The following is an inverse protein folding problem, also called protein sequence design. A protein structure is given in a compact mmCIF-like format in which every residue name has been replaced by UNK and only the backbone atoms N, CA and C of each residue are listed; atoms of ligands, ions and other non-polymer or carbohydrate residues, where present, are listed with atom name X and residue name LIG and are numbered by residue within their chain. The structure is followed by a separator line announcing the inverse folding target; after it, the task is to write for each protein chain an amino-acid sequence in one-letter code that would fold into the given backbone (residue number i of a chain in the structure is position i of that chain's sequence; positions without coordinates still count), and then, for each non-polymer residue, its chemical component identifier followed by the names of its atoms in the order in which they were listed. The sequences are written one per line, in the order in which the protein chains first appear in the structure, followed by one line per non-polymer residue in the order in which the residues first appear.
data_IF_642279280891
#
_entry.id   IF_642279280891
#
_cell.length_a   1.000
_cell.length_b   1.000
_cell.length_c   1.000
_cell.angle_alpha   90.00
_cell.angle_beta   90.00
_cell.angle_gamma   90.00
#
_symmetry.space_group_name_H-M   'P 1'
#
loop_
_entity.id
_entity.type
_entity.pdbx_description
1 polymer ?
#
# COMPACT_ATOMS: atom_id res chain seq x y z
N UNK A 1 -1.91 -12.22 -18.41
CA UNK A 1 -3.72 -11.78 -17.90
C UNK A 1 -3.31 -10.85 -16.77
N UNK A 2 -4.35 -9.67 -17.08
CA UNK A 2 -4.22 -8.57 -16.36
C UNK A 2 -4.93 -8.80 -15.01
N UNK A 3 -4.71 -8.32 -13.56
CA UNK A 3 -5.14 -8.74 -12.48
C UNK A 3 -6.49 -8.11 -12.26
N UNK A 4 -8.15 -8.66 -11.79
CA UNK A 4 -9.34 -7.81 -12.05
C UNK A 4 -9.28 -6.53 -10.44
N UNK A 5 -8.91 -7.57 -9.27
CA UNK A 5 -8.96 -6.53 -8.04
C UNK A 5 -7.66 -6.70 -7.94
N UNK A 6 -7.44 -5.31 -7.04
CA UNK A 6 -5.92 -4.90 -6.88
C UNK A 6 -5.87 -4.56 -5.30
N UNK A 7 -5.00 -4.62 -4.76
CA UNK A 7 -4.72 -4.29 -3.47
C UNK A 7 -3.13 -3.58 -3.35
N UNK A 8 -3.25 -1.97 -3.99
CA UNK A 8 -2.38 -1.08 -3.93
C UNK A 8 -2.05 -0.43 -2.12
N UNK A 9 -0.42 -1.02 -2.32
CA UNK A 9 0.00 -0.17 -0.87
C UNK A 9 1.10 0.77 -1.48
N UNK A 10 0.95 1.60 -0.21
CA UNK A 10 1.36 3.08 -0.94
C UNK A 10 2.43 3.24 0.16
N UNK A 11 3.57 3.74 0.51
CA UNK A 11 4.52 4.01 1.54
C UNK A 11 3.82 5.19 1.90
N UNK A 12 3.88 6.05 3.08
CA UNK A 12 3.73 6.87 2.88
C UNK A 12 4.64 8.38 2.75
N UNK A 13 6.19 7.62 2.63
CA UNK A 13 7.48 8.47 2.30
C UNK A 13 7.32 8.66 1.07
N UNK A 14 6.71 8.11 0.05
CA UNK A 14 6.02 7.87 -1.07
C UNK A 14 5.46 9.74 -1.11
N UNK A 15 4.59 9.45 -0.47
CA UNK A 15 3.69 11.07 -0.97
C UNK A 15 3.95 12.07 -0.21
N UNK A 16 5.54 12.21 0.35
CA UNK A 16 5.88 13.62 0.38
C UNK A 16 7.06 14.01 -0.39
N UNK A 17 7.39 13.34 -1.33
CA UNK A 17 8.27 13.48 -2.44
C UNK A 17 9.66 14.31 -2.14
N UNK A 18 9.92 14.76 -2.34
CA UNK A 18 11.58 15.39 -1.97
C UNK A 18 11.52 16.25 -0.83
N UNK A 19 9.88 17.01 -0.58
CA UNK A 19 10.20 17.84 0.77
C UNK A 19 10.60 17.09 2.21
N UNK A 20 10.70 15.77 1.93
CA UNK A 20 10.90 15.31 3.48
C UNK A 20 9.63 15.05 4.42
N UNK A 21 8.91 15.96 4.47
CA UNK A 21 7.85 15.67 5.28
C UNK A 21 6.46 16.02 4.63
N UNK A 22 5.33 15.50 5.24
CA UNK A 22 3.91 16.18 4.02
C UNK A 22 3.51 15.49 3.23
N UNK A 23 2.74 15.76 2.71
CA UNK A 23 2.39 15.46 1.23
C UNK A 23 2.17 16.59 0.45
N UNK A 24 2.96 15.94 -0.50
CA UNK A 24 3.39 16.66 -1.83
C UNK A 24 2.05 16.13 -2.90
N UNK A 25 1.68 17.46 -3.21
CA UNK A 25 0.16 17.66 -4.04
C UNK A 25 0.40 16.90 -5.87
N UNK A 26 1.70 17.24 -5.80
CA UNK A 26 2.13 16.67 -7.50
C UNK A 26 2.37 15.03 -7.67
N UNK A 27 2.80 14.01 -6.32
CA UNK A 27 2.59 12.96 -5.77
C UNK A 27 1.10 12.34 -6.04
N UNK A 28 0.41 13.54 -5.10
CA UNK A 28 -1.17 12.67 -5.19
C UNK A 28 -1.82 12.77 -6.74
N UNK A 29 -1.17 13.66 -7.22
CA UNK A 29 -2.02 14.55 -8.74
C UNK A 29 -1.62 13.14 -9.69
N UNK A 30 -0.31 12.56 -9.49
CA UNK A 30 0.42 11.47 -10.18
C UNK A 30 -0.18 10.47 -9.92
N UNK A 31 -0.63 10.05 -8.78
CA UNK A 31 -0.94 8.10 -8.61
C UNK A 31 -2.71 8.39 -8.52
N UNK A 32 -3.54 9.92 -8.91
CA UNK A 32 -4.67 10.05 -8.96
C UNK A 32 -4.63 10.10 -10.67
N UNK A 33 -3.81 10.17 -11.28
CA UNK A 33 -4.02 10.20 -12.35
C UNK A 33 -3.80 8.30 -12.98
N UNK A 34 -2.95 7.99 -12.47
CA UNK A 34 -2.59 6.31 -12.89
C UNK A 34 -3.64 5.62 -12.38
N UNK A 35 -4.38 5.36 -10.96
CA UNK A 35 -5.55 5.10 -10.42
C UNK A 35 -6.57 5.14 -11.50
N UNK A 36 -7.07 6.25 -12.05
CA UNK A 36 -8.07 6.96 -12.81
C UNK A 36 -8.12 5.69 -14.03
N UNK A 37 -6.79 5.91 -14.70
CA UNK A 37 -6.43 4.77 -15.86
C UNK A 37 -7.20 3.36 -15.89
N UNK A 38 -6.58 2.77 -14.92
CA UNK A 38 -6.74 1.41 -14.26
C UNK A 38 -8.13 1.25 -13.97
N UNK A 39 -8.88 2.29 -12.93
CA UNK A 39 -10.59 2.24 -12.96
C UNK A 39 -10.73 2.24 -14.14
N UNK A 40 -11.17 2.94 -15.22
CA UNK A 40 -11.27 3.03 -16.77
C UNK A 40 -11.10 2.14 -17.11
N UNK A 41 -10.30 1.50 -16.65
CA UNK A 41 -10.04 -0.21 -17.92
C UNK A 41 -10.79 -1.27 -17.20
N UNK A 42 -11.42 -0.66 -15.57
CA UNK A 42 -12.61 -1.94 -15.11
C UNK A 42 -11.52 -2.54 -14.08
N UNK A 43 -10.50 -2.05 -13.75
CA UNK A 43 -10.23 -2.48 -12.39
C UNK A 43 -10.62 -2.23 -10.87
N UNK A 44 -10.40 -3.42 -10.46
CA UNK A 44 -11.31 -2.86 -8.31
C UNK A 44 -9.99 -2.45 -7.75
N UNK A 45 -10.03 -1.50 -7.85
CA UNK A 45 -8.61 -0.97 -6.72
C UNK A 45 -8.85 -0.65 -5.61
N UNK A 46 -8.29 -1.11 -4.75
CA UNK A 46 -8.39 -0.93 -3.02
C UNK A 46 -6.94 0.11 -2.94
N UNK A 47 -6.77 0.49 -1.86
CA UNK A 47 -5.59 1.69 -1.17
C UNK A 47 -5.24 0.75 -0.22
N UNK A 48 -4.27 0.97 0.54
CA UNK A 48 -3.50 1.00 1.87
C UNK A 48 -2.17 1.74 1.75
N UNK A 49 -2.49 2.71 2.78
CA UNK A 49 -1.47 4.22 2.89
C UNK A 49 -0.94 3.86 4.04
N UNK A 50 0.31 4.17 3.72
CA UNK A 50 1.29 4.38 5.46
C UNK A 50 0.93 5.68 6.22
N UNK A 51 1.77 6.13 7.20
CA UNK A 51 1.63 7.36 7.94
C UNK A 51 3.39 8.34 7.51
N UNK A 52 4.32 7.00 7.75
CA UNK A 52 5.75 7.32 7.74
C UNK A 52 6.19 9.27 7.20
N UNK A 53 5.25 9.49 6.17
CA UNK A 53 5.96 11.06 5.92
C UNK A 53 4.90 12.29 7.04
N UNK A 54 4.53 11.54 7.86
CA UNK A 54 3.83 12.68 9.00
C UNK A 54 4.49 11.68 10.37
N UNK A 55 4.31 11.44 10.80
CA UNK A 55 4.63 10.16 11.83
C UNK A 55 4.85 9.05 11.82
N UNK A 56 6.28 8.72 12.35
CA UNK A 56 7.18 7.49 12.73
C UNK A 56 6.58 6.51 13.97
N UNK A 57 5.83 5.22 14.55
CA UNK A 57 5.83 5.08 15.46
C UNK A 57 6.97 4.71 16.23
N UNK A 58 7.78 3.68 15.37
CA UNK A 58 8.93 3.50 15.82
C UNK A 58 9.71 4.27 16.46
N UNK A 59 9.92 5.42 15.73
CA UNK A 59 10.79 6.97 16.04
C UNK A 59 10.10 7.05 17.32
N UNK A 60 8.61 7.93 17.07
CA UNK A 60 8.14 8.06 18.58
C UNK A 60 8.51 7.54 19.52
N UNK A 61 8.68 6.11 19.79
CA UNK A 61 8.70 5.32 20.76
C UNK A 61 10.13 5.12 21.12
N UNK A 62 11.45 5.13 20.72
CA UNK A 62 12.38 5.70 20.57
C UNK A 62 12.91 7.12 21.07
N UNK A 63 12.00 7.86 21.05
CA UNK A 63 11.80 9.36 21.54
C UNK A 63 11.14 9.78 22.94
N UNK A 64 10.45 8.03 24.23
CA UNK A 64 10.13 7.96 24.95
C UNK A 64 8.94 7.68 25.09
N UNK A 65 8.21 7.90 23.95
CA UNK A 65 6.07 7.70 23.69
C UNK A 65 6.37 6.21 23.86
N UNK A 66 4.85 6.00 25.06
CA UNK A 66 4.44 4.40 24.74
C UNK A 66 3.98 4.22 23.74
N UNK A 67 4.65 2.96 23.46
CA UNK A 67 4.97 2.21 21.81
C UNK A 67 2.78 2.13 21.15
N UNK A 68 2.47 1.64 21.82
CA UNK A 68 0.67 1.60 21.66
C UNK A 68 0.26 3.22 20.86
N UNK A 69 0.50 4.10 22.17
CA UNK A 69 0.03 5.43 21.87
C UNK A 69 1.16 6.50 20.23
N UNK A 70 2.10 5.67 20.31
CA UNK A 70 3.08 6.03 18.84
C UNK A 70 2.37 5.74 17.61
N UNK A 71 2.18 4.07 17.69
CA UNK A 71 1.49 2.98 16.74
C UNK A 71 0.03 4.30 16.11
N UNK A 72 -1.03 4.35 17.40
CA UNK A 72 -2.25 5.00 17.13
C UNK A 72 -2.04 6.54 16.32
N UNK A 73 -0.89 7.43 16.90
CA UNK A 73 -1.04 8.74 16.04
C UNK A 73 -0.05 8.36 14.74
N UNK A 74 0.19 6.92 14.46
CA UNK A 74 0.72 7.28 13.57
C UNK A 74 -0.72 6.18 12.33
N UNK A 75 -1.32 5.40 13.37
CA UNK A 75 -3.05 5.33 12.41
C UNK A 75 -3.47 6.61 12.02
N UNK A 76 -3.80 7.31 12.54
CA UNK A 76 -4.34 8.78 12.24
C UNK A 76 -3.18 9.33 11.09
N UNK A 77 -1.88 9.16 11.21
CA UNK A 77 -1.11 9.84 10.02
C UNK A 77 -1.62 9.17 9.21
N UNK A 78 -2.16 8.03 8.65
CA UNK A 78 -2.65 7.34 7.90
C UNK A 78 -3.76 7.94 7.30
N UNK A 79 -4.72 8.07 8.22
CA UNK A 79 -6.03 9.14 7.91
C UNK A 79 -6.26 9.66 6.97
N UNK A 80 -4.95 11.15 7.83
CA UNK A 80 -4.53 12.28 7.03
C UNK A 80 -4.08 11.76 5.25
N UNK A 81 -3.36 11.12 5.82
CA UNK A 81 -2.81 10.70 4.10
C UNK A 81 -4.12 9.99 3.22
N UNK A 82 -5.19 9.21 3.43
CA UNK A 82 -5.97 8.73 2.54
C UNK A 82 -7.01 9.44 2.61
N UNK A 83 -7.34 10.68 3.25
CA UNK A 83 -8.20 11.81 3.23
C UNK A 83 -7.72 12.74 1.74
N UNK A 84 -6.62 12.71 1.86
CA UNK A 84 -5.89 13.78 0.79
C UNK A 84 -5.88 12.89 -0.53
N UNK A 85 -5.15 11.68 -0.37
CA UNK A 85 -5.50 10.78 -1.59
C UNK A 85 -7.03 10.65 -2.07
N UNK A 86 -8.15 10.36 -1.47
CA UNK A 86 -9.96 10.28 -1.44
C UNK A 86 -9.77 11.90 -2.68
N UNK A 87 -9.43 13.03 -2.12
CA UNK A 87 -9.65 14.24 -2.61
C UNK A 87 -9.24 14.55 -4.11
N UNK A 88 -7.93 13.58 -3.70
CA UNK A 88 -7.10 13.92 -5.51
C UNK A 88 -7.72 12.74 -6.62
N UNK A 89 -8.12 11.34 -5.84
CA UNK A 89 -8.79 10.96 -6.75
C UNK A 89 -10.18 11.19 -7.60
N UNK A 90 -11.24 11.61 -6.43
CA UNK A 90 -11.80 12.23 -6.71
C UNK A 90 -11.73 13.58 -8.03
N UNK A 91 -11.12 14.26 -7.56
CA UNK A 91 -10.91 15.43 -8.73
C UNK A 91 -10.27 15.23 -10.05
N UNK A 92 -9.64 13.94 -9.87
CA UNK A 92 -9.32 13.15 -11.72
C UNK A 92 -10.29 12.14 -11.90
N UNK A 93 -12.26 12.43 -10.88
CA UNK A 93 -13.16 11.76 -11.31
C UNK A 93 -13.16 10.23 -11.48
N UNK A 94 -12.41 9.88 -9.95
CA UNK A 94 -12.32 8.38 -9.86
C UNK A 94 -13.46 8.67 -8.27
N UNK A 95 -14.38 8.01 -8.32
CA UNK A 95 -15.61 7.94 -7.15
C UNK A 95 -14.64 7.46 -5.80
N UNK A 96 -14.34 7.66 -5.02
CA UNK A 96 -13.51 7.24 -3.92
C UNK A 96 -14.21 7.08 -2.74
N UNK A 97 -14.37 6.08 -1.52
CA UNK A 97 -14.00 6.26 -0.38
C UNK A 97 -13.31 5.88 0.74
N UNK A 98 -13.17 6.49 1.90
CA UNK A 98 -11.94 6.08 2.76
C UNK A 98 -12.97 5.39 3.53
N UNK A 99 -12.54 3.81 4.16
CA UNK A 99 -12.59 3.15 5.24
C UNK A 99 -11.86 2.82 6.21
N UNK A 100 -12.27 3.53 7.54
CA UNK A 100 -11.02 3.90 9.01
C UNK A 100 -11.53 1.89 9.81
N UNK A 101 -10.16 1.51 10.56
CA UNK A 101 -10.66 0.76 11.17
C UNK A 101 -10.87 1.07 12.59
N UNK A 102 -10.46 2.49 12.69
CA UNK A 102 -10.92 3.20 14.16
C UNK A 102 -12.46 3.87 13.59
N UNK A 103 -12.77 4.10 14.36
CA UNK A 103 -14.28 4.84 14.16
C UNK A 103 -14.12 6.01 14.77
N UNK A 104 -14.72 7.07 13.24
CA UNK A 104 -14.50 8.56 13.12
C UNK A 104 -15.33 8.96 11.65
N UNK A 105 -16.16 8.46 12.39
CA UNK A 105 -17.92 8.72 11.58
C UNK A 105 -18.00 9.84 10.84
N UNK A 106 -17.37 11.04 11.13
CA UNK A 106 -17.92 12.51 10.83
C UNK A 106 -16.63 12.52 9.20
N UNK A 107 -15.34 11.37 9.52
CA UNK A 107 -14.34 11.93 8.23
C UNK A 107 -14.33 10.56 7.68
N UNK A 108 -14.94 9.32 7.79
CA UNK A 108 -14.37 8.24 7.15
C UNK A 108 -15.22 7.16 7.46
N UNK A 109 -15.73 6.26 6.75
CA UNK A 109 -17.02 4.97 6.80
C UNK A 109 -15.77 4.35 7.53
N UNK A 110 -16.68 3.78 8.92
CA UNK A 110 -16.18 2.50 9.43
C UNK A 110 -15.93 1.67 8.64
N UNK A 111 -15.09 0.58 8.86
CA UNK A 111 -14.67 -0.25 7.86
C UNK A 111 -15.52 -1.90 8.11
N UNK A 112 -16.37 -2.33 7.00
CA UNK A 112 -17.16 -3.15 6.90
C UNK A 112 -16.35 -4.15 5.30
N UNK A 113 -15.96 -5.60 5.50
CA UNK A 113 -15.57 -5.87 4.71
C UNK A 113 -16.57 -5.85 3.57
N UNK A 114 -18.06 -6.24 3.77
CA UNK A 114 -19.22 -6.36 2.57
C UNK A 114 -19.06 -5.14 1.81
N UNK A 115 -18.72 -3.91 2.57
CA UNK A 115 -19.29 -2.50 2.52
C UNK A 115 -17.91 -2.06 1.20
N UNK A 116 -16.83 -2.30 1.71
CA UNK A 116 -15.40 -2.58 0.63
C UNK A 116 -16.03 -2.86 -0.51
N UNK A 117 -16.17 -4.43 -0.46
CA UNK A 117 -15.98 -5.04 -1.50
C UNK A 117 -17.35 -4.43 -2.70
N UNK A 118 -18.46 -4.13 -2.00
CA UNK A 118 -19.83 -3.46 -2.98
C UNK A 118 -19.07 -2.60 -3.40
N UNK A 119 -18.23 -1.00 -2.85
CA UNK A 119 -17.60 -0.20 -3.47
C UNK A 119 -16.88 -0.37 -4.58
N UNK A 120 -16.16 -1.66 -4.64
CA UNK A 120 -15.01 -1.74 -5.23
C UNK A 120 -15.83 -2.40 -6.98
N UNK A 121 -17.27 -3.21 -6.53
CA UNK A 121 -18.09 -3.94 -7.66
C UNK A 121 -18.98 -2.28 -8.19
N UNK A 122 -19.13 -1.38 -7.92
CA UNK A 122 -19.63 -0.19 -8.43
C UNK A 122 -18.72 0.81 -9.07
N UNK A 123 -17.37 0.29 -9.45
CA UNK A 123 -16.27 1.24 -9.65
C UNK A 123 -15.72 1.76 -9.31
N UNK A 124 -15.94 2.11 -7.82
CA UNK A 124 -15.24 3.06 -6.47
C UNK A 124 -14.07 2.46 -6.25
N UNK A 125 -13.03 3.25 -5.87
CA UNK A 125 -11.75 2.79 -4.95
C UNK A 125 -12.26 3.15 -4.02
N UNK A 126 -11.52 1.85 -2.88
CA UNK A 126 -11.58 2.17 -1.57
C UNK A 126 -10.27 2.48 -1.06
N UNK A 127 -10.39 3.35 -0.11
CA UNK A 127 -8.88 3.39 0.42
C UNK A 127 -9.17 3.59 2.05
N UNK A 128 -8.05 2.22 2.41
CA UNK A 128 -8.20 1.84 4.39
C UNK A 128 -7.27 2.57 4.99
N UNK A 129 -7.88 3.29 5.96
CA UNK A 129 -6.96 4.14 6.70
C UNK A 129 -6.94 3.57 8.08
N UNK A 130 -6.44 3.36 9.08
CA UNK A 130 -6.15 3.93 10.45
C UNK A 130 -5.26 1.68 10.51
N UNK A 131 -5.23 1.62 9.65
CA UNK A 131 -4.17 0.76 9.73
C UNK A 131 -5.08 -0.90 10.30
N UNK A 132 -4.75 -1.75 10.82
CA UNK A 132 -5.40 -2.72 11.45
C UNK A 132 -6.48 -2.25 12.82
N UNK A 133 -5.99 -1.28 12.98
CA UNK A 133 -6.95 -0.74 14.20
C UNK A 133 -6.16 -0.99 15.58
N UNK A 134 -5.19 -2.04 15.28
CA UNK A 134 -4.64 -2.43 16.37
C UNK A 134 -3.48 -2.24 16.67
N UNK A 135 -2.61 -1.53 17.48
CA UNK A 135 -0.97 -1.47 17.71
C UNK A 135 0.09 -2.74 17.52
N UNK A 136 1.36 -2.12 17.57
CA UNK A 136 2.05 -3.29 16.73
C UNK A 136 2.33 -4.23 15.68
N UNK A 137 1.25 -3.93 15.06
CA UNK A 137 0.87 -3.97 13.21
C UNK A 137 1.32 -2.99 12.19
N UNK A 138 2.09 -3.32 11.36
CA UNK A 138 2.40 -2.23 9.85
C UNK A 138 1.29 -1.96 9.00
N UNK A 139 1.54 -1.14 8.18
CA UNK A 139 0.65 -1.02 6.85
C UNK A 139 0.91 -2.01 6.12
N UNK A 140 2.15 -2.81 6.15
CA UNK A 140 2.15 -3.92 5.37
C UNK A 140 1.10 -5.27 5.78
N UNK A 141 1.05 -5.13 6.87
CA UNK A 141 0.45 -6.44 7.53
C UNK A 141 -0.82 -5.98 7.40
N UNK A 142 -1.09 -4.50 7.21
CA UNK A 142 -2.98 -4.13 6.87
C UNK A 142 -3.13 -4.92 5.38
N UNK A 143 -1.94 -4.21 4.50
CA UNK A 143 -2.38 -4.58 3.30
C UNK A 143 -2.61 -6.10 2.96
N UNK A 144 -1.83 -6.86 3.74
CA UNK A 144 -2.12 -8.55 3.03
C UNK A 144 -3.70 -8.92 4.11
N UNK A 145 -4.06 -8.35 4.71
CA UNK A 145 -5.15 -8.64 5.81
C UNK A 145 -6.33 -7.76 4.83
N UNK A 146 -6.16 -6.97 4.52
CA UNK A 146 -7.35 -6.04 3.91
C UNK A 146 -7.11 -6.98 2.18
N UNK A 147 -6.41 -7.49 1.60
CA UNK A 147 -5.73 -8.29 0.12
C UNK A 147 -6.84 -9.59 0.58
N UNK A 148 -6.36 -10.27 1.79
CA UNK A 148 -7.12 -11.50 1.75
C UNK A 148 -9.01 -11.45 2.05
N UNK A 149 -9.17 -10.05 2.81
CA UNK A 149 -10.93 -9.89 2.89
C UNK A 149 -11.64 -9.52 2.22
N UNK A 150 -10.51 -8.46 1.56
CA UNK A 150 -11.27 -8.30 -0.13
C UNK A 150 -11.28 -8.84 -1.44
N UNK A 151 -10.98 -10.66 -0.94
CA UNK A 151 -10.24 -11.66 -2.25
C UNK A 151 -9.54 -10.78 -3.43
N UNK A 152 -8.45 -10.08 -2.97
CA UNK A 152 -7.66 -9.40 -3.85
C UNK A 152 -6.51 -10.40 -5.00
N UNK A 153 -6.44 -10.33 -5.89
CA UNK A 153 -5.82 -11.36 -7.01
C UNK A 153 -4.22 -11.05 -6.42
N UNK A 154 -3.81 -9.87 -5.97
CA UNK A 154 -2.43 -9.65 -5.78
C UNK A 154 -2.56 -8.33 -5.25
N UNK A 155 -1.25 -8.07 -3.88
CA UNK A 155 -0.70 -7.06 -3.71
C UNK A 155 0.14 -6.45 -4.29
N UNK A 156 0.27 -4.86 -4.59
CA UNK A 156 0.92 -4.48 -5.28
C UNK A 156 1.75 -3.57 -4.16
N UNK A 157 3.19 -3.37 -3.77
CA UNK A 157 3.71 -2.85 -2.77
C UNK A 157 4.62 -1.60 -4.00
N UNK A 158 4.41 -0.64 -4.14
CA UNK A 158 4.64 0.57 -5.33
C UNK A 158 5.59 1.25 -4.00
N UNK A 159 6.67 1.58 -4.27
CA UNK A 159 8.13 1.43 -3.21
C UNK A 159 9.36 3.08 -4.34
N UNK A 160 9.96 3.47 -3.60
CA UNK A 160 11.20 3.87 -4.36
C UNK A 160 12.04 3.02 -5.14
N UNK A 161 12.13 2.35 -4.82
CA UNK A 161 12.94 1.05 -5.49
C UNK A 161 12.15 -0.01 -6.52
N UNK A 162 12.62 -0.68 -7.55
CA UNK A 162 12.15 -1.00 -8.56
C UNK A 162 11.83 -2.77 -8.73
N UNK A 163 12.00 -2.79 -7.65
CA UNK A 163 11.92 -4.25 -7.16
C UNK A 163 12.86 -4.47 -5.71
N UNK A 164 13.06 -6.50 -5.40
CA UNK A 164 13.93 -6.76 -4.24
C UNK A 164 14.99 -6.92 -4.92
N UNK A 165 16.15 -6.92 -4.00
CA UNK A 165 17.47 -6.90 -4.21
C UNK A 165 18.34 -7.88 -3.19
N UNK A 166 19.17 -8.35 -3.36
CA UNK A 166 19.91 -9.25 -2.37
C UNK A 166 20.52 -8.55 -1.39
N UNK A 167 20.79 -7.05 -1.48
CA UNK A 167 21.66 -6.22 -0.85
C UNK A 167 20.72 -4.19 -1.13
N UNK A 168 20.41 -3.57 0.06
CA UNK A 168 20.40 -2.55 -0.28
C UNK A 168 21.25 -2.12 -1.87
N UNK A 169 20.21 -1.93 -2.84
CA UNK A 169 21.25 -0.76 -4.56
C UNK A 169 21.70 0.17 -3.70
N UNK A 170 21.15 1.35 -2.65
CA UNK A 170 21.52 2.83 -2.20
C UNK A 170 22.98 2.63 -2.03
N UNK A 171 23.20 1.38 -1.35
CA UNK A 171 24.68 1.26 -0.33
C UNK A 171 25.41 0.18 -1.31
N UNK A 172 24.92 -0.53 -2.52
CA UNK A 172 25.91 -1.59 -2.86
C UNK A 172 25.60 -1.38 -4.18
N UNK A 173 26.53 -1.07 -5.61
CA UNK A 173 26.42 -0.42 -6.36
C UNK A 173 26.30 -2.32 -7.50
N UNK A 174 26.89 -3.06 -6.92
CA UNK A 174 26.99 -4.57 -7.06
C UNK A 174 25.74 -5.61 -6.83
N UNK A 175 24.43 -4.94 -6.36
CA UNK A 175 23.02 -5.09 -5.82
C UNK A 175 22.31 -6.05 -6.69
N UNK A 176 21.65 -7.12 -7.10
CA UNK A 176 20.82 -7.64 -7.95
C UNK A 176 19.28 -7.64 -7.54
N UNK A 177 18.79 -7.59 -8.38
CA UNK A 177 17.45 -7.26 -8.51
C UNK A 177 16.77 -8.80 -8.91
N UNK A 178 15.99 -9.63 -7.94
CA UNK A 178 15.43 -10.93 -8.23
C UNK A 178 14.21 -10.17 -9.30
N UNK A 179 13.63 -11.11 -10.34
CA UNK A 179 12.46 -10.97 -11.17
C UNK A 179 11.89 -11.86 -10.74
N UNK A 180 11.98 -12.83 -9.50
CA UNK A 180 10.83 -13.57 -8.99
C UNK A 180 11.47 -14.65 -7.99
N UNK A 181 10.68 -14.59 -6.73
CA UNK A 181 11.20 -14.93 -5.41
C UNK A 181 10.16 -16.22 -5.31
N UNK A 182 9.87 -16.85 -4.49
CA UNK A 182 9.00 -17.81 -3.62
C UNK A 182 8.78 -16.87 -2.10
N UNK A 183 7.40 -17.22 -1.72
CA UNK A 183 7.84 -16.55 -0.29
C UNK A 183 8.37 -17.04 1.16
N UNK A 184 8.82 -19.11 0.25
CA UNK A 184 10.02 -19.19 1.64
C UNK A 184 11.12 -18.81 0.88
N UNK A 185 11.65 -18.60 0.01
CA UNK A 185 12.98 -17.33 -0.52
C UNK A 185 12.88 -16.25 0.20
N UNK A 186 11.72 -15.58 0.29
CA UNK A 186 12.05 -13.92 1.13
C UNK A 186 12.24 -14.38 2.74
N UNK A 187 11.55 -15.49 2.87
CA UNK A 187 10.92 -15.62 4.63
C UNK A 187 12.74 -15.92 4.75
N UNK A 188 13.28 -16.94 4.21
CA UNK A 188 14.46 -17.86 4.30
C UNK A 188 15.83 -16.88 4.70
N UNK A 189 15.69 -16.14 3.51
CA UNK A 189 17.08 -15.10 3.32
C UNK A 189 16.30 -13.70 3.64
N UNK A 190 15.97 -14.00 4.82
CA UNK A 190 15.03 -12.59 5.76
C UNK A 190 15.49 -11.47 4.79
N UNK A 191 14.63 -11.18 3.77
CA UNK A 191 15.00 -10.31 2.38
C UNK A 191 13.44 -9.27 2.97
N UNK A 192 14.20 -7.49 3.07
CA UNK A 192 13.19 -6.78 3.72
C UNK A 192 12.39 -6.34 2.65
N UNK A 193 11.15 -7.14 2.38
CA UNK A 193 10.17 -7.06 1.66
C UNK A 193 8.95 -6.16 2.10
N UNK A 194 8.86 -7.35 3.12
CA UNK A 194 7.13 -6.73 3.75
C UNK A 194 7.84 -7.60 4.89
N UNK A 195 7.19 -6.90 6.32
CA UNK A 195 6.55 -7.39 7.71
C UNK A 195 6.50 -9.46 7.50
N UNK A 196 7.51 -9.68 8.34
CA UNK A 196 7.47 -11.25 8.28
C UNK A 196 5.52 -11.91 8.45
N UNK A 197 4.80 -11.35 9.41
CA UNK A 197 3.40 -11.30 9.41
C UNK A 197 2.84 -11.27 7.95
N UNK A 198 2.99 -9.95 7.15
CA UNK A 198 2.33 -9.80 6.22
C UNK A 198 2.74 -10.93 4.63
N UNK A 199 3.98 -11.01 4.77
CA UNK A 199 4.36 -12.23 3.67
C UNK A 199 3.86 -13.79 4.53
N UNK A 200 3.88 -14.04 5.85
CA UNK A 200 3.02 -15.12 6.18
C UNK A 200 1.30 -15.63 5.77
N UNK A 201 0.79 -14.26 5.58
CA UNK A 201 -0.01 -13.79 5.75
C UNK A 201 -1.03 -13.95 4.24
N UNK A 202 -0.17 -13.74 3.22
CA UNK A 202 -0.20 -13.70 1.82
C UNK A 202 0.28 -14.74 1.26
N UNK A 203 1.10 -15.59 2.15
CA UNK A 203 1.73 -17.16 1.63
C UNK A 203 0.39 -17.94 1.63
N UNK A 204 0.02 -17.96 3.36
CA UNK A 204 -1.12 -18.83 3.38
C UNK A 204 -2.54 -18.63 2.51
N UNK A 205 -2.72 -17.34 1.81
CA UNK A 205 -3.85 -17.13 1.23
C UNK A 205 -3.57 -16.94 -0.34
N UNK A 206 -2.32 -17.52 -0.16
CA UNK A 206 -1.65 -17.44 -1.89
C UNK A 206 -1.72 -16.53 -2.91
N UNK A 207 -1.33 -15.29 -1.89
CA UNK A 207 -2.10 -13.76 -2.81
C UNK A 207 -0.78 -13.88 -3.08
N UNK A 208 -0.46 -13.58 -3.99
CA UNK A 208 0.99 -12.80 -4.68
C UNK A 208 1.00 -11.33 -4.18
N UNK A 209 2.39 -11.07 -4.38
CA UNK A 209 2.95 -9.76 -4.13
C UNK A 209 3.66 -9.25 -5.26
N UNK A 210 3.96 -8.13 -6.17
CA UNK A 210 4.37 -7.60 -7.00
C UNK A 210 4.98 -6.03 -6.09
N UNK A 211 6.55 -6.24 -6.90
CA UNK A 211 7.23 -4.80 -5.81
C UNK A 211 7.20 -4.25 -6.82
N UNK A 212 7.40 -2.67 -6.76
CA UNK A 212 7.99 -1.85 -7.95
C UNK A 212 7.97 -0.10 -7.59
N UNK A 213 9.01 0.19 -8.81
CA UNK A 213 9.13 1.59 -8.58
C UNK A 213 7.50 2.24 -8.81
N UNK A 214 6.98 2.96 -7.91
CA UNK A 214 6.02 3.89 -7.89
C UNK A 214 5.86 4.93 -8.87
N UNK A 215 7.52 5.61 -8.85
CA UNK A 215 7.57 6.94 -9.82
C UNK A 215 7.93 6.89 -11.12
N UNK A 216 7.67 5.50 -11.85
CA UNK A 216 8.13 5.29 -13.26
C UNK A 216 6.74 5.52 -13.65
N UNK A 217 6.61 6.44 -15.08
CA UNK A 217 5.20 6.80 -15.40
C UNK A 217 4.35 5.49 -15.76
N UNK A 218 3.41 5.37 -15.49
CA UNK A 218 2.52 4.24 -15.74
C UNK A 218 2.35 2.82 -14.94
N UNK A 219 3.41 2.85 -14.17
CA UNK A 219 3.64 1.63 -13.69
C UNK A 219 2.25 1.06 -12.90
N UNK A 220 2.20 1.83 -11.72
CA UNK A 220 0.50 0.71 -11.47
C UNK A 220 -0.60 0.34 -12.56
N UNK A 221 -0.31 0.92 -14.27
CA UNK A 221 -1.15 0.79 -14.96
C UNK A 221 -0.42 -0.80 -15.83
N UNK A 222 0.67 -0.68 -15.72
CA UNK A 222 1.84 -1.52 -16.11
C UNK A 222 1.57 -2.70 -15.32
N UNK A 223 1.38 -2.47 -14.08
CA UNK A 223 1.92 -4.20 -13.17
C UNK A 223 -0.07 -4.70 -13.17
N UNK A 224 -0.84 -3.51 -13.46
CA UNK A 224 -2.49 -3.91 -13.04
C UNK A 224 -2.46 -4.98 -14.66
N UNK A 225 -1.92 -4.70 -15.67
CA UNK A 225 -2.02 -5.20 -16.89
C UNK A 225 -1.08 -6.82 -16.81
N UNK A 226 0.12 -6.83 -15.81
CA UNK A 226 0.58 -7.99 -15.48
C UNK A 226 1.90 -8.17 -16.51
N UNK A 227 2.69 -7.02 -16.93
CA UNK A 227 3.71 -6.71 -17.15
C UNK A 227 4.59 -7.38 -16.74
N UNK A 228 5.99 -7.38 -16.68
CA UNK A 228 7.10 -8.11 -16.20
C UNK A 228 7.99 -7.00 -15.53
N UNK A 229 6.74 -6.38 -14.67
CA UNK A 229 7.56 -4.82 -13.54
C UNK A 229 8.19 -5.39 -12.40
N UNK A 230 8.91 -5.22 -12.13
CA UNK A 230 9.94 -5.06 -10.73
C UNK A 230 9.70 -6.81 -10.10
N UNK A 231 9.73 -7.08 -9.01
CA UNK A 231 9.79 -8.30 -8.06
C UNK A 231 8.68 -8.82 -7.67
N UNK A 232 8.37 -10.02 -8.26
CA UNK A 232 7.25 -11.26 -8.27
C UNK A 232 7.06 -12.10 -7.73
N UNK A 233 6.42 -11.77 -5.88
CA UNK A 233 6.42 -12.78 -5.08
C UNK A 233 5.63 -13.75 -4.96
N UNK A 234 5.39 -15.42 -5.12
CA UNK A 234 4.41 -16.03 -5.15
C UNK A 234 4.68 -17.66 -4.36
N UNK A 235 3.74 -18.22 -4.48
CA UNK A 235 3.99 -19.45 -3.79
C UNK A 235 4.78 -20.04 -4.45
#
# INVERSE_FOLDING_TARGET
MGYKRVLLKLSGEALMGEQGYGIDPAIVQSIAADVAACVADGTQLAIVVGGGNIFRGLKGSAAGMDRATADYVGMLATVMNAITLQDGLERAGVPTRVQSAISMQEVAEPYIRRKAIRHMEKGRVVIFAAGTGNPFFTTDTTAALRAAEINADVVFKATKVDGVYDKDPNKHADARRFDSLSFLEVLSSELEVMDGAAIALCKDNAIPIVVFDLFGPGNIGRAVRGEPIGTRIHP
#
